data_IF_877455389913
#
_entry.id   IF_877455389913
#
_cell.length_a   1.000
_cell.length_b   1.000
_cell.length_c   1.000
_cell.angle_alpha   90.00
_cell.angle_beta   90.00
_cell.angle_gamma   90.00
#
_symmetry.space_group_name_H-M   'P 1'
#
loop_
_entity.id
_entity.type
_entity.pdbx_description
1 polymer ?
#
# COMPACT_ATOMS: atom_id res chain seq x y z
N UNK A 1 21.63 -13.42 25.49
CA UNK A 1 20.47 -12.20 25.28
C UNK A 1 19.95 -13.17 24.36
N UNK A 2 18.91 -13.73 24.01
CA UNK A 2 18.44 -14.23 22.80
C UNK A 2 18.21 -13.52 21.94
N UNK A 3 18.46 -13.16 20.61
CA UNK A 3 17.96 -12.42 19.78
C UNK A 3 16.85 -13.25 19.15
N UNK A 4 15.63 -13.56 19.78
CA UNK A 4 14.16 -13.39 18.89
C UNK A 4 14.71 -12.87 17.14
N UNK A 5 14.77 -14.22 16.56
CA UNK A 5 14.35 -13.98 15.12
C UNK A 5 13.35 -13.32 14.75
N UNK A 6 13.58 -11.94 14.73
CA UNK A 6 12.20 -11.21 14.11
C UNK A 6 11.76 -12.02 12.93
N UNK A 7 10.77 -13.00 12.85
CA UNK A 7 9.74 -13.10 12.15
C UNK A 7 9.64 -12.42 11.06
N UNK A 8 10.20 -12.28 9.41
CA UNK A 8 10.20 -11.51 8.32
C UNK A 8 8.56 -10.76 8.44
N UNK A 9 8.62 -9.95 9.11
CA UNK A 9 7.34 -9.40 8.96
C UNK A 9 6.71 -9.38 7.48
N UNK A 10 5.51 -9.64 7.49
CA UNK A 10 4.80 -9.82 5.66
C UNK A 10 3.95 -9.01 5.49
N UNK A 11 3.53 -8.14 4.48
CA UNK A 11 2.82 -7.13 4.38
C UNK A 11 3.07 -6.14 4.22
N UNK A 12 2.35 -4.71 4.14
CA UNK A 12 2.90 -3.45 4.52
C UNK A 12 3.96 -3.23 5.65
N UNK A 13 4.76 -2.27 5.83
CA UNK A 13 5.47 -1.91 6.68
C UNK A 13 5.04 -0.41 7.78
N UNK A 14 5.06 0.55 6.26
CA UNK A 14 4.28 1.46 6.83
C UNK A 14 3.10 2.20 5.68
N UNK A 15 2.04 2.54 6.19
CA UNK A 15 1.14 2.93 5.28
C UNK A 15 1.28 4.62 5.14
N UNK A 16 1.58 4.88 3.99
CA UNK A 16 1.84 6.53 3.55
C UNK A 16 0.75 7.38 3.05
N UNK A 17 0.35 7.88 4.24
CA UNK A 17 -1.34 8.82 4.07
C UNK A 17 -1.18 10.10 3.30
N UNK A 18 -0.67 10.40 2.18
CA UNK A 18 -0.46 11.42 1.57
C UNK A 18 -1.21 11.14 -0.04
N UNK A 19 -2.00 12.12 -0.08
CA UNK A 19 -2.49 12.07 -1.68
C UNK A 19 -1.74 12.31 -2.87
N UNK A 20 -2.10 12.26 -3.86
CA UNK A 20 -1.28 12.24 -5.27
C UNK A 20 -0.63 14.50 -5.05
N UNK A 21 0.30 14.35 -5.34
CA UNK A 21 1.11 15.33 -5.36
C UNK A 21 1.17 16.52 -3.86
N UNK A 22 1.47 15.49 -2.88
CA UNK A 22 1.87 15.67 -1.69
C UNK A 22 3.04 15.86 -1.30
N UNK A 23 3.97 15.04 -2.39
CA UNK A 23 5.34 15.19 -1.70
C UNK A 23 5.67 13.32 -1.99
N UNK A 24 4.79 12.64 -2.93
CA UNK A 24 4.91 11.28 -2.56
C UNK A 24 6.14 10.81 -2.91
N UNK A 25 6.47 11.33 -4.56
CA UNK A 25 7.96 10.89 -4.80
C UNK A 25 9.06 11.01 -3.99
N UNK A 26 9.02 12.68 -3.65
CA UNK A 26 10.25 12.75 -2.60
C UNK A 26 10.00 11.67 -1.45
N UNK A 27 9.49 11.40 -0.87
CA UNK A 27 9.29 10.51 0.29
C UNK A 27 9.25 9.12 -0.13
N UNK A 28 8.96 8.42 -1.52
CA UNK A 28 9.21 7.10 -1.96
C UNK A 28 10.61 7.15 -2.68
N UNK A 29 11.60 7.97 -2.78
CA UNK A 29 12.78 8.22 -2.75
C UNK A 29 13.73 8.01 -1.05
N UNK A 30 12.75 8.98 0.00
CA UNK A 30 13.36 8.98 1.60
C UNK A 30 13.32 7.65 1.99
N UNK A 31 12.13 6.98 1.55
CA UNK A 31 12.32 5.36 2.18
C UNK A 31 12.91 4.45 1.29
N UNK A 32 13.33 4.50 -0.02
CA UNK A 32 13.81 3.73 -0.54
C UNK A 32 15.86 4.18 0.29
N UNK A 33 15.78 5.44 0.38
CA UNK A 33 17.44 5.44 1.51
C UNK A 33 17.12 4.92 2.59
N UNK A 34 16.15 4.50 3.20
CA UNK A 34 15.98 3.90 4.29
C UNK A 34 16.64 2.40 4.47
N UNK A 35 16.26 1.64 3.04
CA UNK A 35 16.20 -0.09 2.70
C UNK A 35 14.79 -0.40 2.13
N UNK A 36 14.05 0.72 2.06
CA UNK A 36 12.44 -0.23 1.71
C UNK A 36 12.56 -0.34 0.21
N UNK A 37 11.56 -1.49 -0.30
CA UNK A 37 11.15 -1.75 -1.24
C UNK A 37 9.74 -0.65 -1.36
N UNK A 38 9.66 0.02 -1.81
CA UNK A 38 8.45 1.17 -1.83
C UNK A 38 7.91 1.23 -3.52
N UNK A 39 6.75 0.88 -3.52
CA UNK A 39 5.83 1.44 -4.65
C UNK A 39 5.67 2.75 -4.79
N UNK A 40 5.43 3.42 -6.12
CA UNK A 40 5.10 4.76 -5.87
C UNK A 40 4.09 4.16 -7.86
N UNK A 41 3.09 5.46 -7.85
CA UNK A 41 2.78 5.10 -9.47
C UNK A 41 3.44 5.83 -10.59
N UNK A 42 4.53 6.07 -10.45
CA UNK A 42 5.23 7.41 -11.71
C UNK A 42 6.40 6.20 -12.11
N UNK A 43 6.91 5.22 -11.75
CA UNK A 43 7.94 4.22 -11.85
C UNK A 43 7.36 3.78 -12.75
N UNK A 44 6.60 2.87 -12.89
CA UNK A 44 6.12 2.30 -14.15
C UNK A 44 4.43 2.87 -14.31
N UNK A 45 3.94 3.44 -15.29
CA UNK A 45 3.04 4.15 -15.51
C UNK A 45 2.56 3.16 -16.11
N UNK A 46 2.47 2.52 -17.10
CA UNK A 46 1.98 1.37 -18.06
C UNK A 46 1.38 0.02 -17.26
N UNK A 47 2.54 -0.64 -16.55
CA UNK A 47 2.90 -1.46 -15.39
C UNK A 47 2.47 -1.41 -14.36
N UNK A 48 1.49 -0.53 -13.73
CA UNK A 48 0.52 -0.58 -12.39
C UNK A 48 -0.69 -1.43 -12.75
N UNK A 49 -1.11 -2.19 -11.82
CA UNK A 49 -1.93 -2.96 -11.66
C UNK A 49 -3.17 -2.83 -11.70
N UNK A 50 -3.54 -1.56 -12.58
CA UNK A 50 -4.50 -0.44 -12.64
C UNK A 50 -6.11 -1.88 -12.57
N UNK A 51 -6.37 -2.81 -13.52
CA UNK A 51 -7.52 -3.58 -13.15
C UNK A 51 -7.60 -4.10 -11.83
N UNK A 52 -6.94 -4.28 -11.11
CA UNK A 52 -6.56 -5.12 -9.37
C UNK A 52 -7.03 -3.06 -8.57
N UNK A 53 -6.48 -2.49 -8.95
CA UNK A 53 -6.70 -1.08 -8.28
C UNK A 53 -8.82 -0.52 -8.44
N UNK A 54 -8.80 -0.94 -9.70
CA UNK A 54 -10.61 -0.77 -10.05
C UNK A 54 -11.48 -1.55 -8.80
N UNK A 55 -10.97 -2.66 -8.97
CA UNK A 55 -11.99 -3.91 -8.44
C UNK A 55 -11.28 -3.39 -6.65
N UNK A 56 -10.59 -2.73 -6.11
CA UNK A 56 -10.05 -2.50 -4.46
C UNK A 56 -10.90 -0.79 -4.82
N UNK A 57 -11.42 -0.13 -5.71
CA UNK A 57 -12.03 0.49 -5.56
C UNK A 57 -13.34 0.72 -5.61
N UNK A 58 -13.72 -0.78 -6.50
CA UNK A 58 -15.14 -1.58 -6.37
C UNK A 58 -15.80 -1.94 -5.11
N UNK A 59 -14.51 -2.57 -4.60
CA UNK A 59 -14.74 -3.18 -3.29
C UNK A 59 -15.49 -2.26 -2.08
N UNK A 60 -14.31 -0.79 -2.25
CA UNK A 60 -13.95 0.16 -1.07
C UNK A 60 -15.68 0.89 -1.02
N UNK A 61 -15.79 1.44 -2.26
CA UNK A 61 -16.81 2.46 -2.82
C UNK A 61 -17.64 1.61 -3.79
N UNK A 62 -18.99 0.96 -2.89
CA UNK A 62 -20.07 0.14 -3.78
C UNK A 62 -20.95 1.24 -4.98
N UNK A 63 -20.90 2.40 -4.80
CA UNK A 63 -21.17 3.18 -5.35
C UNK A 63 -20.65 3.68 -7.01
N UNK A 64 -19.14 3.38 -7.10
CA UNK A 64 -18.04 3.63 -8.50
C UNK A 64 -18.26 2.70 -9.32
N UNK A 65 -19.16 1.29 -9.59
CA UNK A 65 -18.70 0.38 -10.12
C UNK A 65 -19.58 -0.80 -10.25
N UNK A 66 -18.99 -1.76 -10.50
CA UNK A 66 -19.77 -3.19 -10.41
C UNK A 66 -19.38 -3.33 -8.55
N UNK A 67 -20.58 -3.44 -8.16
CA UNK A 67 -20.33 -3.86 -6.37
C UNK A 67 -19.62 -4.97 -5.97
N UNK A 68 -18.55 -4.67 -5.12
CA UNK A 68 -17.28 -6.03 -4.70
C UNK A 68 -17.92 -6.17 -3.14
N UNK A 69 -17.28 -7.41 -2.60
CA UNK A 69 -16.89 -7.23 -1.68
C UNK A 69 -15.62 -7.13 -1.17
N UNK A 70 -15.84 -6.49 0.15
CA UNK A 70 -14.32 -5.95 0.71
C UNK A 70 -13.39 -6.80 0.63
N UNK A 71 -12.05 -5.86 -0.37
CA UNK A 71 -10.60 -6.88 -0.03
C UNK A 71 -10.36 -7.13 1.63
N UNK A 72 -9.96 -8.84 1.36
CA UNK A 72 -9.29 -9.21 2.44
C UNK A 72 -7.79 -8.77 2.59
N UNK A 73 -7.26 -9.23 3.91
CA UNK A 73 -5.51 -8.74 3.65
C UNK A 73 -5.46 -9.74 2.49
N UNK A 74 -5.39 -10.60 2.01
CA UNK A 74 -4.70 -11.64 0.83
C UNK A 74 -5.02 -11.01 -0.55
N UNK A 75 -5.83 -9.79 -0.70
CA UNK A 75 -6.12 -9.30 -1.85
C UNK A 75 -5.15 -7.84 -2.08
N UNK A 76 -5.26 -7.24 -0.52
CA UNK A 76 -3.84 -6.60 -0.54
C UNK A 76 -2.49 -6.70 -0.91
N UNK A 77 -2.47 -8.47 -0.03
CA UNK A 77 -1.56 -9.21 -0.19
C UNK A 77 -0.61 -8.94 -1.88
N UNK A 78 -1.45 -9.79 -2.46
CA UNK A 78 -2.18 -9.87 -4.33
C UNK A 78 -1.72 -8.37 -4.95
N UNK A 79 -2.26 -7.53 -4.69
CA UNK A 79 -2.17 -6.16 -5.35
C UNK A 79 -0.82 -5.49 -5.37
N UNK A 80 -0.25 -5.55 -3.48
CA UNK A 80 1.00 -4.75 -3.23
C UNK A 80 2.07 -5.24 -2.03
N UNK A 81 1.34 -5.93 -0.73
CA UNK A 81 2.28 -6.73 -0.03
C UNK A 81 2.89 -7.54 0.02
N UNK A 82 2.76 -8.05 -0.76
CA UNK A 82 4.15 -9.14 -1.36
C UNK A 82 5.03 -8.93 -1.91
N UNK A 83 4.87 -7.48 -2.05
CA UNK A 83 5.88 -7.31 -3.53
C UNK A 83 6.48 -5.69 -2.63
N UNK A 84 6.31 -5.22 -2.09
CA UNK A 84 6.26 -3.63 -1.53
C UNK A 84 6.27 -3.69 -0.10
N UNK A 85 7.30 -2.99 0.93
CA UNK A 85 7.43 -2.93 2.21
C UNK A 85 6.42 -1.17 2.92
N UNK A 86 6.23 -0.74 1.46
CA UNK A 86 5.75 0.61 1.47
C UNK A 86 4.49 0.97 0.26
N UNK A 87 3.22 1.71 0.34
CA UNK A 87 2.97 1.97 -0.90
C UNK A 87 2.68 3.63 -0.91
N UNK A 88 2.93 4.08 -1.43
CA UNK A 88 2.85 5.44 -1.81
C UNK A 88 1.65 5.72 -3.08
N UNK A 89 1.23 7.09 -3.37
CA UNK A 89 0.32 7.64 -4.12
C UNK A 89 -0.72 7.00 -4.39
N UNK A 90 -0.81 5.57 -5.37
CA UNK A 90 -1.82 4.71 -6.05
C UNK A 90 -2.75 4.58 -4.61
N UNK A 91 -1.71 3.96 -3.39
CA UNK A 91 -2.23 3.48 -2.14
C UNK A 91 -2.93 4.18 -1.46
N UNK A 92 -3.08 5.46 -1.35
CA UNK A 92 -3.61 6.74 -0.56
C UNK A 92 -5.24 6.54 -0.47
N UNK A 93 -5.56 6.13 -1.81
CA UNK A 93 -7.14 6.35 -1.45
C UNK A 93 -7.75 5.49 -0.19
N UNK A 94 -6.84 4.35 -0.32
CA UNK A 94 -7.40 3.11 0.59
C UNK A 94 -6.97 3.08 2.59
N UNK A 95 -6.64 4.41 2.52
CA UNK A 95 -5.76 3.85 3.77
C UNK A 95 -6.32 3.27 5.27
N UNK A 96 -7.91 3.35 5.02
CA UNK A 96 -8.74 2.82 6.10
C UNK A 96 -8.57 1.10 5.71
N UNK A 97 -9.11 0.79 4.48
CA UNK A 97 -9.07 -0.81 4.22
C UNK A 97 -7.21 -1.35 4.77
N UNK A 98 -6.56 -0.08 4.09
CA UNK A 98 -5.15 -1.12 4.33
C UNK A 98 -4.91 -1.31 5.94
N UNK A 99 -5.28 -0.07 6.68
CA UNK A 99 -4.94 0.66 8.36
C UNK A 99 -5.52 -1.34 8.67
N UNK A 100 -6.84 -1.45 7.75
CA UNK A 100 -7.48 -2.88 8.95
C UNK A 100 -6.50 -4.00 8.24
N UNK A 101 -6.34 -3.69 7.07
CA UNK A 101 -5.36 -5.57 6.77
C UNK A 101 -4.34 -5.28 6.98
N UNK A 102 -3.12 -4.35 7.85
CA UNK A 102 -2.35 -4.34 8.30
C UNK A 102 -2.25 -3.56 9.70
N UNK A 103 -2.40 -3.77 10.43
CA UNK A 103 -2.64 -3.19 12.10
C UNK A 103 -1.62 -3.07 12.59
N UNK A 104 0.16 -3.78 12.16
CA UNK A 104 0.97 -4.01 12.85
C UNK A 104 1.88 -2.66 12.37
N UNK A 105 1.21 -2.08 10.63
CA UNK A 105 2.20 -1.05 10.11
C UNK A 105 2.09 0.19 10.64
N UNK A 106 3.04 1.08 10.55
CA UNK A 106 3.23 2.54 11.08
C UNK A 106 2.55 2.95 10.13
N UNK A 107 1.93 4.58 10.34
CA UNK A 107 1.43 5.28 9.57
C UNK A 107 2.13 6.75 9.75
N UNK A 108 2.79 6.81 7.68
CA UNK A 108 3.09 8.41 8.38
C UNK A 108 2.00 9.45 7.64
N UNK A 109 1.53 10.54 7.78
CA UNK A 109 0.78 11.56 7.96
C UNK A 109 1.87 12.49 6.89
N UNK A 110 1.62 12.98 5.87
CA UNK A 110 2.15 14.33 4.99
C UNK A 110 1.47 15.78 4.70
#
# INVERSE_FOLDING_TARGET
>A
MDTEAVSPRKGLFVIHVALFRMGTNSFAEAYRSLGYKVHHGVEDVRGNPWTDIEKAAEATWPSVGTPRQPFAQSDWDSLWGSKYDIVTDLGSPFVHELINAYPDAKVVVV
#
